data_IF_511760484128
#
_entry.id   IF_511760484128
#
_cell.length_a   1.000
_cell.length_b   1.000
_cell.length_c   1.000
_cell.angle_alpha   90.00
_cell.angle_beta   90.00
_cell.angle_gamma   90.00
#
_symmetry.space_group_name_H-M   'P 1'
#
loop_
_entity.id
_entity.type
_entity.pdbx_description
1 polymer ?
#
# COMPACT_ATOMS: atom_id res chain seq x y z
N UNK A 1 -2.08 1.90 -6.60
CA UNK A 1 -1.56 3.54 -6.37
C UNK A 1 -1.77 4.23 -5.73
N UNK A 2 -0.84 5.29 -5.44
CA UNK A 2 -1.31 6.54 -4.24
C UNK A 2 -0.75 7.79 -4.56
N UNK A 3 -1.21 8.86 -4.27
CA UNK A 3 -0.32 10.43 -5.08
C UNK A 3 0.49 10.72 -3.53
N UNK A 4 1.69 11.51 -3.35
CA UNK A 4 2.19 12.22 -2.44
C UNK A 4 1.01 12.88 -1.72
N UNK A 5 1.32 13.73 -0.66
CA UNK A 5 0.59 14.66 -0.16
C UNK A 5 0.49 16.24 -1.08
N UNK A 6 1.16 16.09 -1.54
CA UNK A 6 1.32 17.46 -2.46
C UNK A 6 1.09 17.54 -3.83
N UNK A 7 1.11 15.98 -3.98
CA UNK A 7 0.64 15.48 -5.63
C UNK A 7 1.46 15.80 -6.49
N UNK A 8 3.07 15.56 -6.13
CA UNK A 8 4.00 15.71 -7.01
C UNK A 8 4.67 14.22 -7.20
N UNK A 9 4.19 13.39 -6.40
CA UNK A 9 4.81 12.02 -7.09
C UNK A 9 3.64 11.12 -6.77
N UNK A 10 3.31 10.09 -7.51
CA UNK A 10 2.86 8.76 -7.74
C UNK A 10 3.25 7.86 -7.70
N UNK A 11 2.85 7.07 -6.46
CA UNK A 11 3.34 5.85 -6.17
C UNK A 11 2.69 4.61 -6.58
N UNK A 12 3.16 3.60 -7.23
CA UNK A 12 2.40 2.91 -7.79
C UNK A 12 3.38 0.96 -7.64
N UNK A 13 2.56 0.15 -7.02
CA UNK A 13 2.36 -0.57 -6.52
C UNK A 13 3.17 -1.99 -8.08
N UNK A 14 4.17 -2.90 -8.20
CA UNK A 14 4.46 -3.62 -8.62
C UNK A 14 4.00 -4.76 -8.23
N UNK A 15 2.51 -5.66 -8.46
CA UNK A 15 1.78 -6.49 -8.19
C UNK A 15 2.99 -8.07 -8.38
N UNK A 16 3.14 -7.85 -9.97
CA UNK A 16 4.28 -8.93 -10.70
C UNK A 16 5.70 -9.13 -9.87
N UNK A 17 6.07 -8.44 -9.05
CA UNK A 17 7.12 -7.76 -8.62
C UNK A 17 7.35 -7.35 -6.85
N UNK A 18 8.28 -7.20 -6.58
CA UNK A 18 8.23 -6.76 -5.14
C UNK A 18 8.17 -5.65 -4.82
N UNK A 19 8.12 -4.33 -6.10
CA UNK A 19 8.84 -2.97 -5.51
C UNK A 19 7.08 -1.74 -5.83
N UNK A 20 7.43 -0.49 -4.90
CA UNK A 20 6.61 0.22 -5.14
C UNK A 20 7.73 1.10 -6.07
N UNK A 21 6.85 1.84 -7.54
CA UNK A 21 7.97 2.65 -7.94
C UNK A 21 7.12 3.76 -7.67
N UNK A 22 8.30 5.00 -7.53
CA UNK A 22 8.15 6.22 -7.64
C UNK A 22 8.05 7.65 -9.26
N UNK A 23 7.10 8.08 -9.12
CA UNK A 23 6.73 8.88 -10.66
C UNK A 23 6.81 10.10 -10.14
N UNK A 24 7.63 11.23 -10.74
CA UNK A 24 7.14 12.98 -10.81
C UNK A 24 5.79 13.03 -11.49
N UNK A 25 5.28 13.32 -11.04
CA UNK A 25 3.78 14.22 -11.50
C UNK A 25 4.26 15.56 -12.18
N UNK A 26 4.17 15.55 -13.53
CA UNK A 26 4.50 16.82 -14.19
C UNK A 26 3.05 17.79 -14.12
N UNK A 27 3.34 19.23 -14.55
CA UNK A 27 2.64 19.77 -14.67
C UNK A 27 1.05 19.77 -15.42
N UNK A 28 1.45 19.22 -16.62
CA UNK A 28 0.61 18.70 -17.68
C UNK A 28 0.43 16.89 -17.09
N UNK A 29 -0.04 16.80 -16.25
CA UNK A 29 -0.33 15.69 -15.32
C UNK A 29 0.46 14.21 -16.50
N UNK A 30 1.66 14.31 -17.38
CA UNK A 30 2.48 13.02 -17.53
C UNK A 30 3.49 12.66 -16.29
N UNK A 31 3.92 11.26 -16.09
CA UNK A 31 4.85 11.10 -15.26
C UNK A 31 6.10 11.04 -15.80
N UNK A 32 6.59 11.33 -15.09
CA UNK A 32 8.69 10.92 -15.43
C UNK A 32 9.08 10.22 -14.06
N UNK A 33 10.65 10.51 -14.81
CA UNK A 33 12.01 9.95 -13.90
C UNK A 33 11.17 8.93 -12.62
N UNK A 34 10.74 7.72 -13.27
CA UNK A 34 10.52 6.40 -12.35
C UNK A 34 11.92 5.80 -12.07
N UNK A 35 11.69 5.87 -10.77
CA UNK A 35 12.65 5.26 -9.33
C UNK A 35 12.17 3.58 -8.73
N UNK A 36 12.62 3.44 -8.19
CA UNK A 36 12.29 1.96 -7.21
C UNK A 36 12.23 3.33 -5.58
N UNK A 37 10.93 3.13 -5.13
CA UNK A 37 10.66 3.92 -3.91
C UNK A 37 11.00 2.73 -2.71
N UNK A 38 10.77 1.76 -3.05
CA UNK A 38 10.65 0.87 -1.77
C UNK A 38 10.47 -0.75 -2.06
N UNK A 39 11.40 -1.59 -1.48
CA UNK A 39 10.61 -3.03 -1.84
C UNK A 39 9.62 -3.82 -0.70
N UNK A 40 9.28 -4.18 -0.89
CA UNK A 40 7.98 -5.06 -0.25
C UNK A 40 8.82 -6.29 0.64
N UNK A 41 8.34 -6.80 1.97
CA UNK A 41 9.59 -8.50 2.57
C UNK A 41 8.27 -9.36 2.53
N UNK A 42 7.35 -8.95 1.98
CA UNK A 42 6.19 -9.87 1.85
C UNK A 42 6.27 -10.87 0.55
N UNK A 43 6.12 -12.15 0.65
CA UNK A 43 6.59 -12.97 -0.69
C UNK A 43 5.60 -13.99 -0.65
N UNK A 44 5.15 -14.20 -2.15
CA UNK A 44 4.34 -14.74 -2.12
C UNK A 44 4.72 -16.94 -2.45
N UNK A 45 5.13 -17.21 -1.03
CA UNK A 45 5.55 -18.55 -0.96
C UNK A 45 4.52 -19.96 -1.59
N UNK A 46 4.17 -19.38 -2.51
CA UNK A 46 3.66 -20.24 -3.56
C UNK A 46 4.26 -20.97 -4.94
N UNK A 47 5.34 -19.80 -5.08
CA UNK A 47 6.29 -19.72 -6.32
C UNK A 47 6.89 -20.67 -6.04
N UNK A 48 7.33 -21.57 -7.53
CA UNK A 48 8.05 -22.76 -7.68
C UNK A 48 9.99 -22.20 -7.16
N UNK A 49 10.20 -23.14 -6.76
CA UNK A 49 11.51 -22.52 -6.81
C UNK A 49 12.43 -22.22 -8.09
N UNK A 50 12.91 -20.97 -7.44
CA UNK A 50 13.44 -20.40 -9.06
C UNK A 50 13.33 -18.99 -9.40
N UNK A 51 11.58 -19.10 -8.95
CA UNK A 51 11.01 -18.18 -9.94
C UNK A 51 10.93 -16.86 -9.24
N UNK A 52 10.94 -15.55 -9.96
CA UNK A 52 11.23 -14.02 -9.19
C UNK A 52 10.36 -14.34 -8.40
N UNK A 53 10.57 -13.50 -7.50
CA UNK A 53 10.05 -13.00 -5.79
C UNK A 53 8.82 -11.97 -6.50
N UNK A 54 7.63 -12.38 -5.58
CA UNK A 54 6.64 -11.44 -6.13
C UNK A 54 5.70 -10.94 -4.66
N UNK A 55 5.43 -10.14 -4.69
CA UNK A 55 4.27 -9.95 -3.44
C UNK A 55 3.06 -9.80 -3.54
N UNK A 56 2.60 -9.81 -4.61
CA UNK A 56 1.17 -9.90 -4.90
C UNK A 56 0.50 -8.43 -4.28
N UNK A 57 1.08 -7.28 -4.13
CA UNK A 57 0.94 -6.32 -3.67
C UNK A 57 -0.89 -5.13 -4.58
N UNK A 58 -1.07 -5.16 -3.78
CA UNK A 58 -2.79 -4.57 -4.52
C UNK A 58 -3.41 -3.03 -3.72
N UNK A 59 -3.31 -3.32 -2.87
CA UNK A 59 -3.91 -1.41 -2.38
C UNK A 59 -2.73 -1.26 -1.68
N UNK A 60 -2.87 0.74 -1.83
CA UNK A 60 -1.88 1.39 -0.77
C UNK A 60 -2.40 2.58 -0.73
N UNK A 61 -2.27 2.94 0.54
CA UNK A 61 -2.96 4.56 1.08
C UNK A 61 -1.95 4.89 2.21
N UNK A 62 -1.99 6.04 2.49
CA UNK A 62 -0.89 6.70 2.94
C UNK A 62 -1.79 7.41 4.45
N UNK A 63 -1.27 7.29 5.55
CA UNK A 63 -1.63 7.92 6.64
C UNK A 63 -1.46 9.46 6.87
N UNK A 64 -1.78 10.06 7.42
CA UNK A 64 -1.63 11.74 7.64
C UNK A 64 0.02 12.42 8.10
N UNK A 65 0.75 11.21 8.50
CA UNK A 65 2.22 11.12 8.84
C UNK A 65 3.00 11.04 7.78
N UNK A 66 2.53 10.57 6.23
CA UNK A 66 2.86 9.46 5.16
C UNK A 66 3.60 8.62 5.38
N UNK A 67 3.25 7.66 6.26
CA UNK A 67 3.58 6.23 6.55
C UNK A 67 2.42 5.17 5.25
N UNK A 68 2.99 4.56 4.22
CA UNK A 68 2.57 3.89 3.78
C UNK A 68 1.80 2.48 3.91
N UNK A 69 0.66 2.05 3.93
CA UNK A 69 0.07 1.27 4.15
C UNK A 69 -0.71 0.17 2.84
N UNK A 70 0.08 -0.86 2.56
CA UNK A 70 0.25 -2.15 1.44
C UNK A 70 -0.51 -3.28 1.90
N UNK A 71 -1.35 -3.92 0.62
CA UNK A 71 -1.58 -5.26 0.86
C UNK A 71 -0.59 -6.17 0.16
N UNK A 72 -0.40 -6.30 0.65
CA UNK A 72 0.77 -8.20 0.64
C UNK A 72 0.36 -9.13 0.89
N UNK A 73 1.31 -10.19 0.21
CA UNK A 73 1.01 -11.65 0.82
C UNK A 73 1.16 -11.66 2.13
N UNK A 74 1.82 -10.94 2.98
CA UNK A 74 1.91 -11.26 4.49
C UNK A 74 1.12 -10.55 5.27
N UNK A 75 0.21 -9.65 5.03
CA UNK A 75 -0.98 -8.53 5.17
C UNK A 75 -0.63 -7.30 4.78
N UNK A 76 -1.24 -6.41 5.47
CA UNK A 76 -0.82 -4.99 5.58
C UNK A 76 0.86 -4.51 6.22
N UNK A 77 1.61 -4.36 4.86
CA UNK A 77 3.40 -3.79 5.12
C UNK A 77 2.94 -2.38 5.62
N UNK A 78 3.63 -1.89 6.48
CA UNK A 78 3.44 -0.74 6.80
C UNK A 78 5.29 0.09 6.31
N UNK A 79 5.48 0.99 5.56
CA UNK A 79 6.45 1.39 5.66
C UNK A 79 6.42 2.72 6.32
N UNK A 80 7.64 3.46 6.43
CA UNK A 80 8.18 4.92 6.52
C UNK A 80 7.45 5.67 5.65
N UNK A 81 7.53 7.36 5.46
CA UNK A 81 7.60 8.46 4.44
C UNK A 81 8.55 7.69 3.53
N UNK A 82 9.86 7.50 3.81
CA UNK A 82 10.71 7.54 3.15
C UNK A 82 11.32 5.75 2.79
N UNK A 83 10.29 4.66 2.95
CA UNK A 83 10.18 3.57 1.87
C UNK A 83 10.83 2.61 2.76
N UNK A 84 11.22 2.64 4.16
CA UNK A 84 11.71 1.76 5.27
C UNK A 84 10.52 1.09 5.96
N UNK A 85 10.71 -0.07 5.86
CA UNK A 85 9.84 -1.28 6.76
C UNK A 85 10.03 -1.02 7.94
N UNK A 86 8.59 -0.76 8.43
CA UNK A 86 8.23 -0.32 9.31
C UNK A 86 7.96 -1.89 10.37
N UNK A 87 6.97 -2.89 10.00
CA UNK A 87 6.28 -3.80 10.18
C UNK A 87 5.46 -4.56 9.04
N UNK A 88 4.61 -5.13 9.35
CA UNK A 88 3.54 -5.91 9.28
C UNK A 88 2.23 -6.00 10.17
N UNK A 89 0.88 -5.42 9.58
CA UNK A 89 -0.64 -5.89 10.57
C UNK A 89 -0.94 -7.08 10.03
N UNK A 90 -0.90 -8.23 10.74
CA UNK A 90 -1.33 -9.38 10.06
C UNK A 90 -2.69 -9.54 9.89
N UNK A 91 -3.22 -10.36 8.63
CA UNK A 91 -4.45 -10.51 8.55
C UNK A 91 -5.42 -11.86 8.70
N UNK A 92 -5.17 -12.17 9.89
CA UNK A 92 -5.08 -13.69 10.06
C UNK A 92 -6.51 -14.58 9.44
N UNK A 93 -7.76 -13.94 9.43
CA UNK A 93 -8.86 -14.03 8.69
C UNK A 93 -9.27 -14.14 7.52
N UNK A 94 -8.30 -13.92 6.41
CA UNK A 94 -8.69 -14.13 5.31
C UNK A 94 -8.18 -15.47 4.63
N UNK A 95 -9.10 -16.35 3.85
CA UNK A 95 -9.10 -17.52 3.55
C UNK A 95 -8.48 -16.79 1.88
N UNK A 96 -8.68 -15.75 1.77
CA UNK A 96 -8.69 -14.89 0.11
C UNK A 96 -8.15 -13.71 -0.10
N UNK A 97 -7.62 -13.28 -0.72
CA UNK A 97 -6.77 -11.92 -0.90
C UNK A 97 -7.32 -10.93 -0.42
N UNK A 98 -7.39 -9.98 -0.22
CA UNK A 98 -7.53 -8.94 0.00
C UNK A 98 -6.92 -7.87 -1.20
N UNK A 99 -7.96 -7.12 -1.72
CA UNK A 99 -7.92 -6.45 -2.80
C UNK A 99 -7.27 -4.83 -2.54
N UNK A 100 -7.75 -4.17 -2.30
CA UNK A 100 -7.93 -2.70 -1.62
C UNK A 100 -8.07 -2.55 0.28
N UNK A 101 -7.60 -1.39 0.16
CA UNK A 101 -7.47 -0.56 1.90
C UNK A 101 -7.99 1.02 1.57
N UNK A 102 -7.94 1.79 2.90
CA UNK A 102 -8.51 2.58 2.89
C UNK A 102 -8.99 3.15 4.18
N UNK A 103 -8.25 4.34 4.71
CA UNK A 103 -8.98 4.88 5.71
C UNK A 103 -9.97 6.05 5.72
N UNK A 104 -11.06 5.70 6.61
CA UNK A 104 -12.40 6.37 6.39
C UNK A 104 -12.62 6.92 8.28
N UNK A 105 -13.96 6.94 7.93
CA UNK A 105 -14.84 7.17 9.53
C UNK A 105 -14.82 8.82 9.58
N UNK A 106 -15.48 9.57 10.80
CA UNK A 106 -15.73 10.77 10.84
C UNK A 106 -14.76 11.29 10.69
N UNK A 107 -13.37 10.38 12.08
CA UNK A 107 -11.83 10.75 12.16
C UNK A 107 -10.91 10.65 11.41
N UNK A 108 -11.24 9.63 10.60
CA UNK A 108 -10.62 8.76 9.45
C UNK A 108 -9.43 8.25 10.04
N UNK A 109 -9.63 7.69 11.72
CA UNK A 109 -9.14 6.31 12.07
C UNK A 109 -9.55 5.22 11.96
N UNK A 110 -10.12 4.61 11.09
CA UNK A 110 -10.58 3.47 10.56
C UNK A 110 -10.06 3.08 9.61
N UNK A 111 -9.00 2.11 9.53
CA UNK A 111 -8.69 1.14 8.13
C UNK A 111 -9.17 0.58 7.73
N UNK A 112 -10.53 0.60 6.45
CA UNK A 112 -11.03 -0.26 5.86
C UNK A 112 -10.27 -1.27 4.55
N UNK A 113 -10.73 -2.63 4.81
CA UNK A 113 -9.62 -3.53 3.93
C UNK A 113 -10.76 -4.13 3.16
N UNK A 114 -11.24 -4.65 2.12
CA UNK A 114 -11.58 -5.19 0.94
C UNK A 114 -10.77 -6.45 0.35
N UNK A 115 -11.83 -7.06 0.18
CA UNK A 115 -11.66 -8.05 -1.37
C UNK A 115 -12.20 -9.53 -0.57
N UNK A 116 -11.84 -11.30 -1.47
CA UNK A 116 -12.60 -12.08 -1.41
C UNK A 116 -13.83 -11.98 -0.67
N UNK A 117 -15.13 -11.41 -1.12
CA UNK A 117 -16.07 -11.44 -0.56
C UNK A 117 -15.73 -10.63 0.76
N UNK A 118 -14.73 -10.12 1.75
CA UNK A 118 -14.90 -9.58 2.97
C UNK A 118 -14.71 -8.27 3.44
N UNK A 119 -15.23 -7.41 4.31
CA UNK A 119 -14.89 -6.21 4.53
C UNK A 119 -14.84 -6.08 5.80
N UNK A 120 -13.15 -5.62 6.22
CA UNK A 120 -13.17 -5.59 7.52
C UNK A 120 -12.21 -3.76 7.51
N UNK A 121 -12.66 -4.01 9.00
CA UNK A 121 -12.73 -2.31 9.82
C UNK A 121 -11.27 -2.92 10.93
N UNK A 122 -9.99 -1.88 10.70
CA UNK A 122 -9.33 -2.15 11.81
C UNK A 122 -8.95 -0.67 12.36
N UNK A 123 -9.69 -0.39 13.92
CA UNK A 123 -9.32 0.89 14.73
C UNK A 123 -7.72 1.02 14.14
N UNK A 124 -7.49 2.69 13.80
CA UNK A 124 -6.23 3.12 14.19
C UNK A 124 -5.49 3.91 14.96
N UNK A 125 -4.12 3.52 15.60
CA UNK A 125 -3.91 5.01 16.58
C UNK A 125 -3.43 6.30 15.39
N UNK A 126 -3.39 6.16 14.23
CA UNK A 126 -3.08 7.25 13.16
C UNK A 126 -4.27 7.44 12.85
N UNK A 127 -4.44 8.73 11.87
CA UNK A 127 -5.66 8.81 10.85
C UNK A 127 -5.20 9.21 9.29
N UNK A 128 -5.91 8.51 8.64
CA UNK A 128 -5.14 8.64 6.99
C UNK A 128 -5.72 10.56 6.62
N UNK A 129 -4.55 10.65 5.78
CA UNK A 129 -4.52 12.14 5.36
C UNK A 129 -5.96 12.55 4.90
N UNK A 130 -5.61 13.76 5.60
CA UNK A 130 -6.95 14.82 5.78
C UNK A 130 -7.33 15.40 4.18
N UNK A 131 -6.38 15.48 3.31
CA UNK A 131 -6.33 16.79 2.35
C UNK A 131 -7.31 16.73 1.25
N UNK A 132 -7.28 15.17 1.11
CA UNK A 132 -8.46 14.83 -0.28
C UNK A 132 -9.51 13.40 -0.03
N UNK A 133 -10.50 12.97 -0.37
CA UNK A 133 -11.02 11.80 -0.42
C UNK A 133 -10.25 11.15 -1.36
N UNK A 134 -10.06 9.86 -1.23
CA UNK A 134 -9.67 8.47 -2.27
C UNK A 134 -10.72 7.48 -2.68
#
# INVERSE_FOLDING_TARGET
MQLSHDEKTLYVNDTAGINIFAFDVQPDGRLANRRVFASYVGRDQTLPPGAPPRSNADGLVTDDDGRFYALTESGIEVLSPTGQHLGVIPLWCITRRCQNLGFGGPDKRTLYVAGGGTLLRIPMLTRGFQGRAK
#
